data_IF_171151069679
#
_entry.id   IF_171151069679
#
_cell.length_a   1.000
_cell.length_b   1.000
_cell.length_c   1.000
_cell.angle_alpha   90.00
_cell.angle_beta   90.00
_cell.angle_gamma   90.00
#
_symmetry.space_group_name_H-M   'P 1'
#
loop_
_entity.id
_entity.type
_entity.pdbx_description
1 polymer ?
#
# COMPACT_ATOMS: atom_id res chain seq x y z
N UNK A 1 25.95 7.97 -10.21
CA UNK A 1 24.68 7.50 -9.52
C UNK A 1 24.57 6.77 -8.07
N UNK A 2 23.57 7.25 -6.92
CA UNK A 2 23.23 6.61 -5.77
C UNK A 2 23.01 4.97 -5.96
N UNK A 3 23.42 3.65 -5.22
CA UNK A 3 23.34 2.61 -5.44
C UNK A 3 22.20 2.33 -4.14
N UNK A 4 20.91 1.85 -4.16
CA UNK A 4 20.18 1.57 -3.54
C UNK A 4 20.23 0.04 -3.25
N UNK A 5 19.96 0.09 -1.77
CA UNK A 5 19.56 -1.75 -1.21
C UNK A 5 18.71 -2.81 -1.48
N UNK A 6 18.52 -3.28 -2.03
CA UNK A 6 17.74 -4.11 -2.04
C UNK A 6 17.60 -5.41 -0.84
N UNK A 7 16.51 -5.32 -0.32
CA UNK A 7 16.56 -6.15 0.86
C UNK A 7 15.54 -7.31 0.44
N UNK A 8 16.10 -8.67 0.38
CA UNK A 8 15.59 -9.90 -0.15
C UNK A 8 15.31 -10.97 0.93
N UNK A 9 14.34 -11.70 0.65
CA UNK A 9 13.78 -12.88 1.56
C UNK A 9 13.15 -14.22 0.54
N UNK A 10 13.62 -15.25 0.77
CA UNK A 10 12.69 -16.54 0.21
C UNK A 10 11.23 -16.46 0.67
N UNK A 11 10.39 -17.66 0.03
CA UNK A 11 9.34 -17.98 0.79
C UNK A 11 9.53 -18.96 1.31
N UNK A 12 10.38 -19.68 2.11
CA UNK A 12 10.49 -21.29 2.69
C UNK A 12 10.10 -20.58 4.02
N UNK A 13 9.41 -21.33 4.85
CA UNK A 13 9.07 -21.42 6.44
C UNK A 13 10.22 -21.81 7.06
N UNK A 14 9.97 -21.92 8.36
CA UNK A 14 10.54 -22.86 9.41
C UNK A 14 10.14 -23.14 10.50
N UNK A 15 9.80 -24.17 11.43
CA UNK A 15 8.93 -24.03 12.83
C UNK A 15 9.62 -23.02 13.38
N UNK A 16 10.48 -22.27 13.09
CA UNK A 16 10.97 -21.09 14.02
C UNK A 16 10.69 -19.48 13.63
N UNK A 17 10.38 -19.38 12.40
CA UNK A 17 10.02 -18.68 11.26
C UNK A 17 9.03 -18.64 10.25
N UNK A 18 7.83 -18.14 10.29
CA UNK A 18 6.89 -17.62 8.99
C UNK A 18 6.91 -16.51 8.74
N UNK A 19 6.23 -17.13 7.54
CA UNK A 19 6.30 -15.56 6.11
C UNK A 19 6.06 -14.30 6.58
N UNK A 20 5.30 -13.91 7.74
CA UNK A 20 5.04 -12.58 8.22
C UNK A 20 6.21 -12.23 9.24
N UNK A 21 6.70 -13.28 9.83
CA UNK A 21 8.12 -12.37 10.63
C UNK A 21 9.41 -12.57 9.84
N UNK A 22 9.35 -13.26 8.78
CA UNK A 22 10.27 -12.71 7.68
C UNK A 22 9.70 -11.21 6.87
N UNK A 23 8.79 -11.06 7.01
CA UNK A 23 8.64 -9.64 6.27
C UNK A 23 9.07 -8.84 7.37
N UNK A 24 8.40 -8.73 8.74
CA UNK A 24 8.43 -7.99 9.54
C UNK A 24 10.48 -7.57 9.59
N UNK A 25 10.90 -9.20 9.93
CA UNK A 25 12.64 -8.61 9.88
C UNK A 25 13.21 -7.88 8.76
N UNK A 26 12.49 -8.48 7.58
CA UNK A 26 13.30 -7.88 6.20
C UNK A 26 12.71 -6.08 6.33
N UNK A 27 11.60 -5.42 6.63
CA UNK A 27 11.60 -4.26 6.65
C UNK A 27 12.25 -3.55 7.93
N UNK A 28 12.45 -4.17 8.94
CA UNK A 28 13.25 -3.73 10.33
C UNK A 28 14.88 -3.58 9.45
N UNK A 29 15.16 -4.85 9.04
CA UNK A 29 16.26 -4.72 8.17
C UNK A 29 16.53 -3.70 7.23
N UNK A 30 15.77 -3.20 6.63
CA UNK A 30 15.66 -1.83 5.77
C UNK A 30 15.89 -0.93 6.07
N UNK A 31 15.32 -0.34 7.30
CA UNK A 31 15.86 0.70 8.06
C UNK A 31 14.35 1.47 8.23
N UNK A 32 13.16 0.92 7.50
CA UNK A 32 12.00 1.30 7.82
C UNK A 32 11.39 2.22 9.23
N UNK A 33 11.94 1.41 10.87
CA UNK A 33 11.77 1.34 11.82
C UNK A 33 12.49 2.28 12.24
N UNK A 34 13.44 3.30 11.32
CA UNK A 34 14.32 4.52 11.65
C UNK A 34 13.70 5.64 11.69
N UNK A 35 12.43 5.45 10.42
CA UNK A 35 11.37 6.55 10.02
C UNK A 35 10.48 7.06 11.47
N UNK A 36 10.52 8.59 11.51
CA UNK A 36 9.96 9.00 12.38
C UNK A 36 8.09 9.14 11.45
N UNK A 37 7.76 8.25 12.31
CA UNK A 37 6.09 7.61 12.57
C UNK A 37 5.13 8.40 13.10
N UNK A 38 5.66 9.25 14.61
CA UNK A 38 5.03 9.41 15.22
C UNK A 38 4.03 10.73 14.92
N UNK A 39 2.60 10.54 15.46
CA UNK A 39 1.37 11.10 14.66
C UNK A 39 1.05 11.33 13.52
N UNK A 40 1.89 10.80 12.27
CA UNK A 40 2.09 11.00 11.23
C UNK A 40 0.79 10.12 10.49
N UNK A 41 0.34 10.54 9.26
CA UNK A 41 -0.79 9.89 8.43
C UNK A 41 0.21 9.20 7.62
N UNK A 42 -0.01 7.53 7.34
CA UNK A 42 1.17 6.89 6.60
C UNK A 42 0.14 6.12 5.60
N UNK A 43 0.62 6.83 4.44
CA UNK A 43 -0.33 5.71 3.24
C UNK A 43 0.02 4.55 2.72
N UNK A 44 -0.10 3.38 2.81
CA UNK A 44 0.40 1.40 2.35
C UNK A 44 -0.44 1.89 1.26
N UNK A 45 0.29 2.02 0.16
CA UNK A 45 -0.59 2.20 -1.13
C UNK A 45 -0.11 0.71 -1.61
N UNK A 46 -1.58 0.06 -1.70
CA UNK A 46 -1.62 -1.67 -2.70
C UNK A 46 -2.38 -1.70 -3.49
N UNK A 47 -2.03 -3.25 -4.06
CA UNK A 47 -3.15 -3.16 -5.13
C UNK A 47 -4.11 -4.13 -4.24
N UNK A 48 -5.29 -3.90 -4.25
CA UNK A 48 -6.38 -4.46 -3.28
C UNK A 48 -6.90 -6.29 -4.25
N UNK A 49 -6.07 -6.24 -5.30
CA UNK A 49 -6.87 -7.46 -6.29
C UNK A 49 -7.60 -7.11 -7.24
N UNK A 50 -7.77 -7.96 -7.96
CA UNK A 50 -9.10 -7.78 -8.81
C UNK A 50 -10.24 -8.84 -9.04
N UNK A 51 -11.52 -9.13 -8.66
CA UNK A 51 -12.60 -9.91 -8.84
C UNK A 51 -12.17 -11.32 -9.78
N UNK A 52 -11.71 -12.32 -8.80
CA UNK A 52 -12.20 -13.41 -9.37
C UNK A 52 -9.93 -13.32 -10.02
N UNK A 53 -8.96 -13.03 -9.55
CA UNK A 53 -7.57 -13.07 -9.81
C UNK A 53 -7.34 -13.42 -8.80
N UNK A 54 -6.55 -14.15 -7.72
CA UNK A 54 -5.87 -14.81 -6.58
C UNK A 54 -4.62 -14.55 -6.38
N UNK A 55 -4.05 -13.58 -7.55
CA UNK A 55 -2.58 -13.11 -7.50
C UNK A 55 -2.52 -11.79 -7.43
N UNK A 56 -2.66 -11.75 -5.97
CA UNK A 56 -2.76 -10.19 -5.13
C UNK A 56 -2.04 -10.80 -3.77
N UNK A 57 -1.53 -9.95 -2.76
CA UNK A 57 -1.29 -9.64 -1.66
C UNK A 57 -2.22 -10.22 -0.95
N UNK A 58 -1.67 -10.97 0.48
CA UNK A 58 -2.81 -11.31 1.37
C UNK A 58 -2.80 -10.50 2.58
N UNK A 59 -4.11 -9.40 3.10
CA UNK A 59 -4.37 -8.77 3.95
C UNK A 59 -3.49 -8.54 4.95
N UNK A 60 -2.58 -10.28 5.66
CA UNK A 60 -1.93 -10.53 6.60
C UNK A 60 -0.62 -9.51 6.24
N UNK A 61 0.08 -9.57 5.28
CA UNK A 61 0.92 -9.22 5.00
C UNK A 61 1.44 -7.78 5.25
N UNK A 62 0.12 -6.53 4.61
CA UNK A 62 -0.26 -5.42 5.11
C UNK A 62 -0.57 -5.32 6.48
N UNK A 63 -1.22 -5.78 7.11
CA UNK A 63 -1.27 -6.26 8.86
C UNK A 63 0.03 -5.94 9.54
N UNK A 64 1.28 -6.63 9.32
CA UNK A 64 2.34 -6.65 9.60
C UNK A 64 2.97 -5.21 9.37
N UNK A 65 2.87 -4.47 8.26
CA UNK A 65 3.12 -3.37 8.06
C UNK A 65 2.49 -2.24 9.20
N UNK A 66 1.33 -2.48 8.95
CA UNK A 66 0.14 -1.12 9.86
C UNK A 66 0.87 -1.64 11.59
N UNK A 67 0.67 -2.77 11.64
CA UNK A 67 1.04 -2.87 13.19
C UNK A 67 2.79 -2.33 13.81
N UNK A 68 3.47 -2.33 13.07
CA UNK A 68 4.70 -2.16 12.98
C UNK A 68 4.59 -0.27 12.97
N UNK A 69 4.08 0.47 12.02
CA UNK A 69 3.71 1.30 11.75
C UNK A 69 2.77 2.28 12.69
N UNK A 70 2.06 1.47 13.83
CA UNK A 70 1.44 2.00 14.73
C UNK A 70 1.87 1.62 16.22
N UNK A 71 2.90 0.61 16.08
CA UNK A 71 3.97 0.56 17.39
C UNK A 71 4.57 1.75 17.59
N UNK A 72 4.82 2.46 16.35
CA UNK A 72 5.69 3.50 16.41
C UNK A 72 5.10 5.13 16.22
N UNK A 73 3.30 4.80 16.93
CA UNK A 73 2.57 6.06 17.41
C UNK A 73 1.77 6.55 15.74
N UNK A 74 2.68 5.83 14.50
CA UNK A 74 1.52 6.18 13.29
C UNK A 74 0.70 5.98 12.85
N UNK A 75 -0.20 6.89 12.01
CA UNK A 75 -1.57 6.25 11.77
C UNK A 75 -1.79 5.78 10.33
N UNK A 76 -1.36 4.70 10.31
CA UNK A 76 -1.53 3.79 8.90
C UNK A 76 -3.36 4.02 8.54
N UNK A 77 -3.12 4.21 6.81
CA UNK A 77 -4.39 3.76 6.24
C UNK A 77 -3.81 3.23 4.73
N UNK A 78 -4.72 1.87 4.57
CA UNK A 78 -4.36 1.18 3.05
C UNK A 78 -5.55 2.19 2.23
N UNK A 79 -4.77 2.29 0.49
CA UNK A 79 -4.85 2.95 -0.11
C UNK A 79 -4.47 2.32 -1.85
N UNK A 80 -5.67 2.70 -2.68
CA UNK A 80 -4.86 2.66 -3.84
C UNK A 80 -5.61 3.50 -4.58
N UNK A 81 -5.80 4.03 -6.08
CA UNK A 81 -6.42 4.53 -7.06
C UNK A 81 -7.68 3.81 -7.87
N UNK A 82 -8.62 4.56 -8.18
CA UNK A 82 -9.34 4.35 -8.98
C UNK A 82 -8.91 3.38 -10.49
N UNK A 83 -9.21 2.71 -11.12
CA UNK A 83 -9.03 2.43 -12.95
C UNK A 83 -8.96 3.21 -13.71
N UNK A 84 -8.22 3.28 -14.64
CA UNK A 84 -8.81 4.45 -15.86
C UNK A 84 -9.35 3.28 -17.34
N UNK A 85 -9.08 2.29 -17.11
CA UNK A 85 -9.96 0.74 -17.62
C UNK A 85 -11.38 0.64 -16.89
N UNK A 86 -12.38 0.07 -17.68
CA UNK A 86 -13.65 -0.21 -17.17
C UNK A 86 -13.32 -1.60 -16.42
N UNK A 87 -14.16 -1.64 -15.34
CA UNK A 87 -14.25 -3.10 -14.26
C UNK A 87 -14.85 -2.15 -12.84
N UNK A 88 -14.27 -3.31 -12.11
CA UNK A 88 -15.39 -2.84 -11.29
C UNK A 88 -14.12 -2.28 -10.00
N UNK A 89 -12.98 -1.81 -10.21
CA UNK A 89 -12.34 -0.55 -9.65
C UNK A 89 -12.53 0.42 -10.41
N UNK A 90 -13.47 1.03 -11.16
CA UNK A 90 -13.84 1.95 -11.48
C UNK A 90 -14.09 3.18 -10.64
N UNK A 91 -14.60 2.77 -9.94
CA UNK A 91 -15.06 4.35 -8.68
C UNK A 91 -15.11 3.24 -7.19
N UNK A 92 -15.04 4.30 -5.96
CA UNK A 92 -14.36 3.79 -4.76
C UNK A 92 -15.40 3.27 -4.30
N UNK A 93 -16.95 2.94 -4.28
CA UNK A 93 -17.31 1.77 -3.72
C UNK A 93 -17.03 0.50 -4.34
N UNK A 94 -17.37 0.15 -5.90
CA UNK A 94 -17.32 -0.78 -6.81
C UNK A 94 -15.33 -1.13 -5.85
N UNK A 95 -14.77 -0.69 -5.61
CA UNK A 95 -13.47 -0.53 -5.36
C UNK A 95 -13.07 -1.43 -4.08
N UNK A 96 -13.93 -0.61 -3.10
CA UNK A 96 -13.79 -0.97 -1.72
C UNK A 96 -14.61 -2.61 -1.79
N UNK A 97 -15.92 -2.54 -2.35
CA UNK A 97 -16.22 -4.24 -2.49
C UNK A 97 -15.46 -4.83 -2.94
N UNK A 98 -14.51 -4.61 -4.04
CA UNK A 98 -13.85 -5.78 -4.45
C UNK A 98 -12.39 -6.46 -3.65
N UNK A 99 -12.12 -4.97 -3.11
CA UNK A 99 -11.07 -5.33 -1.84
C UNK A 99 -11.67 -6.07 -0.64
N UNK A 100 -13.10 -5.43 -0.30
CA UNK A 100 -13.46 -6.52 0.80
C UNK A 100 -14.03 -8.35 0.20
N UNK A 101 -14.44 -8.61 -1.15
CA UNK A 101 -14.18 -9.85 -1.10
C UNK A 101 -12.82 -10.81 -1.41
N UNK A 102 -11.76 -9.78 -1.47
CA UNK A 102 -10.71 -10.49 -1.38
C UNK A 102 -10.11 -10.38 -0.44
N UNK A 103 -10.63 -10.34 1.05
CA UNK A 103 -10.15 -9.93 2.86
C UNK A 103 -9.71 -8.78 3.05
N UNK A 104 -9.86 -7.62 2.35
CA UNK A 104 -9.17 -6.27 3.04
C UNK A 104 -10.21 -5.61 3.68
N UNK A 105 -10.17 -5.30 5.06
CA UNK A 105 -11.09 -4.92 5.29
C UNK A 105 -10.58 -4.45 6.66
N UNK A 106 -10.94 -3.48 7.52
CA UNK A 106 -10.51 -3.08 8.47
C UNK A 106 -10.22 -3.36 9.44
N UNK A 107 -11.23 -4.92 9.84
CA UNK A 107 -10.64 -5.80 10.62
C UNK A 107 -9.67 -6.75 10.43
N UNK A 108 -9.21 -7.16 9.21
CA UNK A 108 -8.50 -8.00 8.82
C UNK A 108 -6.77 -7.13 8.79
N UNK A 109 -7.25 -6.08 8.41
CA UNK A 109 -5.80 -5.46 8.35
C UNK A 109 -5.53 -4.55 9.96
N UNK A 110 -6.66 -4.12 10.67
CA UNK A 110 -6.21 -3.34 11.63
C UNK A 110 -6.49 -1.57 11.32
N UNK A 111 -6.84 -1.57 10.30
CA UNK A 111 -6.64 -0.38 9.43
C UNK A 111 -7.65 0.18 8.94
N UNK A 112 -8.09 1.71 8.76
CA UNK A 112 -9.01 2.01 7.13
C UNK A 112 -8.41 1.96 6.11
N UNK A 113 -9.50 1.94 4.84
CA UNK A 113 -9.32 1.81 3.79
C UNK A 113 -9.49 3.54 3.32
N UNK A 114 -9.06 3.71 2.41
CA UNK A 114 -9.21 5.35 1.18
C UNK A 114 -8.92 4.66 -0.01
N UNK A 115 -9.74 5.19 -0.91
CA UNK A 115 -9.28 5.58 -2.36
C UNK A 115 -8.82 6.82 -2.54
N UNK A 116 -8.24 7.05 -3.07
CA UNK A 116 -6.77 8.29 -2.86
C UNK A 116 -7.42 9.36 -3.78
N UNK A 117 -7.96 8.74 -4.97
CA UNK A 117 -8.50 9.59 -6.02
C UNK A 117 -10.25 10.18 -5.64
N UNK A 118 -10.94 9.99 -4.77
CA UNK A 118 -12.20 10.05 -4.47
C UNK A 118 -13.00 8.78 -5.26
N UNK A 119 -14.55 9.26 -5.00
CA UNK A 119 -15.64 8.48 -5.32
C UNK A 119 -15.14 8.27 -6.61
N UNK A 120 -14.81 9.03 -7.55
CA UNK A 120 -14.81 9.38 -9.17
C UNK A 120 -13.30 9.07 -9.70
N UNK A 121 -12.55 8.87 -9.04
CA UNK A 121 -11.02 8.74 -9.59
C UNK A 121 -10.77 10.30 -10.12
N UNK A 122 -11.48 11.47 -9.62
CA UNK A 122 -11.23 12.42 -10.17
C UNK A 122 -10.70 14.00 -9.00
N UNK A 123 -10.71 13.05 -7.86
CA UNK A 123 -9.86 14.30 -6.73
C UNK A 123 -8.08 13.41 -6.71
N UNK A 124 -8.01 14.27 -7.38
CA UNK A 124 -6.43 14.55 -8.11
C UNK A 124 -5.38 15.75 -7.87
N UNK A 125 -4.14 15.79 -7.19
CA UNK A 125 -3.09 16.75 -7.30
C UNK A 125 -2.14 16.68 -8.80
N UNK A 126 -2.02 17.85 -9.66
CA UNK A 126 -0.89 17.75 -10.83
C UNK A 126 -0.20 18.21 -9.98
N UNK A 127 0.99 17.04 -10.17
CA UNK A 127 2.53 17.31 -9.61
C UNK A 127 3.24 17.28 -10.59
N UNK A 128 4.24 18.57 -10.70
CA UNK A 128 5.29 18.95 -11.59
C UNK A 128 6.40 17.36 -11.76
N UNK A 129 6.82 17.11 -12.53
CA UNK A 129 7.68 16.04 -12.69
C UNK A 129 8.57 16.13 -13.96
N UNK A 130 10.00 16.35 -13.25
CA UNK A 130 11.50 16.46 -14.97
C UNK A 130 11.14 15.29 -15.86
N UNK A 131 10.23 14.44 -15.98
CA UNK A 131 10.17 13.80 -17.26
C UNK A 131 10.30 13.79 -18.53
N UNK A 132 11.22 12.62 -19.30
CA UNK A 132 11.23 13.21 -20.60
C UNK A 132 9.88 13.30 -21.64
N UNK A 133 9.20 12.19 -21.25
CA UNK A 133 7.46 12.34 -22.40
C UNK A 133 6.23 13.24 -21.14
N UNK A 134 6.67 12.87 -20.04
CA UNK A 134 5.30 13.32 -19.00
C UNK A 134 5.85 14.41 -18.22
N UNK A 135 5.23 15.39 -18.12
CA UNK A 135 5.53 17.16 -17.38
C UNK A 135 4.73 17.22 -16.00
N UNK A 136 3.85 16.29 -15.70
CA UNK A 136 2.92 16.50 -14.39
C UNK A 136 2.75 15.02 -14.21
N UNK A 137 2.64 14.56 -13.14
CA UNK A 137 1.89 13.52 -12.90
C UNK A 137 0.54 13.62 -11.85
N UNK A 138 -0.40 12.62 -12.23
CA UNK A 138 -1.84 12.82 -11.11
C UNK A 138 -1.54 11.86 -10.32
N UNK A 139 -1.65 12.93 -9.07
CA UNK A 139 -1.44 12.18 -7.45
C UNK A 139 -2.81 12.37 -6.69
N UNK A 140 -3.97 10.83 -6.46
CA UNK A 140 -4.84 10.94 -5.61
C UNK A 140 -4.58 11.46 -4.13
N UNK A 141 -5.69 12.78 -4.06
CA UNK A 141 -5.69 13.78 -2.94
C UNK A 141 -5.28 12.83 -1.33
N UNK A 142 -5.84 11.74 -1.48
CA UNK A 142 -4.89 11.36 0.07
C UNK A 142 -4.02 10.60 0.39
N UNK A 143 -3.24 10.80 -1.03
CA UNK A 143 -1.60 10.44 -1.20
C UNK A 143 -0.96 11.84 -0.74
N UNK A 144 -2.01 12.68 -1.49
CA UNK A 144 -1.11 14.25 -1.03
C UNK A 144 -0.91 14.52 0.25
N UNK A 145 -2.14 14.22 0.85
CA UNK A 145 -2.49 14.34 2.78
C UNK A 145 -1.42 13.33 3.23
N UNK A 146 -0.65 12.78 2.88
CA UNK A 146 -0.20 11.51 3.67
C UNK A 146 1.55 12.26 4.22
N UNK A 147 1.76 12.27 5.35
CA UNK A 147 3.07 12.47 5.15
C UNK A 147 4.34 11.39 5.04
N UNK A 148 3.65 10.25 5.29
CA UNK A 148 4.44 9.15 4.49
C UNK A 148 3.88 8.25 3.89
N UNK A 149 4.63 7.78 2.28
CA UNK A 149 3.79 7.08 1.63
C UNK A 149 4.75 5.37 1.54
N UNK A 150 4.46 4.27 2.10
CA UNK A 150 4.70 2.97 1.76
C UNK A 150 4.27 2.43 0.35
N UNK A 151 4.83 2.08 -0.34
CA UNK A 151 4.43 1.36 -1.52
C UNK A 151 4.63 -0.09 -1.10
N UNK A 152 3.66 -0.90 -1.41
CA UNK A 152 3.21 -2.28 -1.13
C UNK A 152 2.82 -2.66 -2.47
N UNK A 153 3.65 -2.82 -3.18
CA UNK A 153 3.43 -3.18 -4.61
C UNK A 153 3.29 -4.61 -4.90
N UNK A 154 1.91 -5.38 -5.39
CA UNK A 154 1.90 -6.33 -6.21
C UNK A 154 3.34 -6.99 -6.94
N UNK A 155 4.06 -7.62 -6.75
CA UNK A 155 4.75 -8.33 -7.58
C UNK A 155 3.72 -8.76 -9.32
N UNK A 156 3.97 -7.89 -10.23
CA UNK A 156 3.35 -8.03 -11.80
C UNK A 156 4.08 -9.43 -11.91
N UNK A 157 3.78 -10.32 -12.12
CA UNK A 157 4.12 -11.30 -13.65
C UNK A 157 4.12 -10.61 -14.54
#
# INVERSE_FOLDING_TARGET
MAVSNVYYTNMRTTLQENLLQKLERLVKKAGMMDMDFENKFTAIKIHFGEPGNLAYLRPNYSKVLVDLIRSRGGRPFLTDCNTLYVGRRKNALDHLDAAYENGYNPFCTGCHMIIADGLKGTDEVLVPIDGEYVKEAKIGRALMDADIVISDRKSVV
#
